data_IF_205686220014
#
_entry.id   IF_205686220014
#
_cell.length_a   1.000
_cell.length_b   1.000
_cell.length_c   1.000
_cell.angle_alpha   90.00
_cell.angle_beta   90.00
_cell.angle_gamma   90.00
#
_symmetry.space_group_name_H-M   'P 1'
#
loop_
_entity.id
_entity.type
_entity.pdbx_description
1 polymer ?
#
# COMPACT_ATOMS: atom_id res chain seq x y z
N UNK A 1 80.17 15.08 15.48
CA UNK A 1 78.84 15.06 14.85
C UNK A 1 77.59 14.04 14.96
N UNK A 2 77.80 13.08 15.58
CA UNK A 2 77.06 11.72 16.13
C UNK A 2 75.32 12.03 16.78
N UNK A 3 75.88 13.20 17.75
CA UNK A 3 75.02 13.78 18.99
C UNK A 3 73.70 14.27 18.00
N UNK A 4 73.98 15.49 16.75
CA UNK A 4 73.60 16.49 16.03
C UNK A 4 72.36 15.44 15.44
N UNK A 5 73.03 14.31 14.76
CA UNK A 5 71.98 13.87 14.05
C UNK A 5 70.83 12.60 14.63
N UNK A 6 71.29 12.20 15.44
CA UNK A 6 70.36 11.56 16.96
C UNK A 6 68.98 12.61 17.27
N UNK A 7 69.63 13.81 17.42
CA UNK A 7 68.70 14.87 18.12
C UNK A 7 67.61 15.31 16.30
N UNK A 8 68.42 15.47 15.89
CA UNK A 8 67.51 15.65 14.26
C UNK A 8 66.07 14.46 14.31
N UNK A 9 66.81 12.94 14.27
CA UNK A 9 66.16 11.69 14.04
C UNK A 9 64.91 12.14 15.31
N UNK A 10 65.25 12.03 16.41
CA UNK A 10 64.58 12.32 17.66
C UNK A 10 63.33 13.11 17.56
N UNK A 11 63.74 14.72 16.74
CA UNK A 11 62.81 15.99 16.47
C UNK A 11 61.49 14.86 15.08
N UNK A 12 62.55 14.71 14.46
CA UNK A 12 61.21 13.90 13.26
C UNK A 12 60.32 13.15 13.10
N UNK A 13 61.08 11.96 14.30
CA UNK A 13 60.07 10.92 15.21
C UNK A 13 58.86 12.01 16.20
N UNK A 14 59.01 12.44 16.55
CA UNK A 14 58.13 13.44 17.08
C UNK A 14 57.13 14.09 16.61
N UNK A 15 57.67 14.52 15.62
CA UNK A 15 56.58 15.12 14.71
C UNK A 15 56.13 14.71 14.00
N UNK A 16 56.49 13.03 13.54
CA UNK A 16 55.79 12.29 12.73
C UNK A 16 54.37 11.29 13.66
N UNK A 17 55.05 11.68 15.15
CA UNK A 17 53.79 10.70 15.60
C UNK A 17 52.71 11.92 16.08
N UNK A 18 53.15 12.82 16.41
CA UNK A 18 51.93 13.93 16.02
C UNK A 18 50.98 14.08 14.84
N UNK A 19 52.18 14.19 13.97
CA UNK A 19 50.99 14.07 12.46
C UNK A 19 49.86 12.68 12.72
N UNK A 20 50.53 11.67 12.76
CA UNK A 20 49.80 10.63 13.12
C UNK A 20 48.26 10.23 13.75
N UNK A 21 48.74 10.74 14.95
CA UNK A 21 47.75 11.08 16.29
C UNK A 21 46.57 12.53 15.86
N UNK A 22 47.06 13.03 15.00
CA UNK A 22 45.94 14.45 14.32
C UNK A 22 45.16 13.59 13.23
N UNK A 23 46.02 12.65 12.87
CA UNK A 23 45.08 12.12 11.35
C UNK A 23 44.38 11.08 11.79
N UNK A 24 45.08 10.27 12.95
CA UNK A 24 44.05 9.36 13.48
C UNK A 24 42.79 9.88 13.98
N UNK A 25 42.62 10.73 14.78
CA UNK A 25 41.51 11.75 15.51
C UNK A 25 40.74 12.38 14.28
N UNK A 26 41.50 12.69 13.37
CA UNK A 26 40.24 13.37 11.80
C UNK A 26 39.52 11.98 11.48
N UNK A 27 40.27 10.91 11.13
CA UNK A 27 39.86 9.74 10.76
C UNK A 27 38.46 9.07 11.43
N UNK A 28 38.78 9.07 12.89
CA UNK A 28 37.70 9.06 14.26
C UNK A 28 36.80 9.92 14.11
N UNK A 29 36.62 11.04 14.09
CA UNK A 29 35.89 12.11 14.01
C UNK A 29 35.14 12.24 12.71
N UNK A 30 35.71 11.43 11.52
CA UNK A 30 34.74 11.38 10.50
C UNK A 30 34.15 10.15 10.15
N UNK A 31 34.32 9.27 11.22
CA UNK A 31 33.49 7.82 10.99
C UNK A 31 32.57 8.00 11.83
N UNK A 32 33.14 8.65 13.15
CA UNK A 32 31.53 8.96 14.03
C UNK A 32 30.72 10.10 13.58
N UNK A 33 31.05 10.84 12.93
CA UNK A 33 29.82 11.76 12.02
C UNK A 33 29.04 11.32 11.04
N UNK A 34 30.04 10.16 10.47
CA UNK A 34 29.31 9.02 9.41
C UNK A 34 28.29 8.16 9.92
N UNK A 35 28.72 7.66 11.18
CA UNK A 35 27.79 6.96 11.84
C UNK A 35 26.75 7.74 12.85
N UNK A 36 26.49 8.66 13.24
CA UNK A 36 25.72 9.50 13.25
C UNK A 36 24.67 10.12 11.63
N UNK A 37 25.32 10.14 10.56
CA UNK A 37 24.55 10.53 9.82
C UNK A 37 23.51 9.53 9.33
N UNK A 38 23.84 8.23 9.05
CA UNK A 38 23.40 6.66 9.21
C UNK A 38 22.25 6.73 9.91
N UNK A 39 22.25 6.93 11.29
CA UNK A 39 21.45 6.70 12.18
C UNK A 39 20.60 7.53 12.20
N UNK A 40 20.55 8.77 11.87
CA UNK A 40 19.95 9.94 11.55
C UNK A 40 18.92 9.29 10.51
N UNK A 41 19.76 9.15 9.44
CA UNK A 41 19.04 8.74 7.95
C UNK A 41 17.76 7.52 8.63
N UNK A 42 18.28 6.60 9.10
CA UNK A 42 17.48 5.09 9.47
C UNK A 42 16.45 5.67 10.21
N UNK A 43 16.49 6.44 11.36
CA UNK A 43 15.25 6.94 12.16
C UNK A 43 14.77 7.41 11.32
N UNK A 44 14.34 8.27 10.45
CA UNK A 44 13.74 9.07 9.34
C UNK A 44 13.21 7.73 8.63
N UNK A 45 13.70 7.04 8.44
CA UNK A 45 13.49 6.12 7.38
C UNK A 45 12.35 5.22 8.07
N UNK A 46 12.35 4.79 9.26
CA UNK A 46 11.56 4.22 9.83
C UNK A 46 10.42 4.91 10.74
N UNK A 47 10.40 6.59 10.57
CA UNK A 47 9.23 7.55 10.81
C UNK A 47 8.35 7.31 9.54
N UNK A 48 9.17 7.17 8.38
CA UNK A 48 8.55 7.40 7.10
C UNK A 48 7.82 6.32 6.51
N UNK A 49 8.30 5.27 7.13
CA UNK A 49 7.46 3.65 7.03
C UNK A 49 6.48 3.94 7.67
N UNK A 50 6.36 4.61 9.17
CA UNK A 50 5.52 3.96 9.83
C UNK A 50 4.43 4.77 9.76
N UNK A 51 4.33 6.34 9.17
CA UNK A 51 3.30 7.18 8.46
C UNK A 51 2.96 6.51 7.11
N UNK A 52 3.51 6.02 6.65
CA UNK A 52 2.97 5.35 5.52
C UNK A 52 2.25 4.00 5.82
N UNK A 53 2.35 3.53 6.71
CA UNK A 53 1.59 2.18 7.33
C UNK A 53 0.30 2.84 7.65
N UNK A 54 0.65 3.93 8.64
CA UNK A 54 -1.05 4.30 9.16
C UNK A 54 -1.79 5.02 8.36
N UNK A 55 -1.04 5.71 7.23
CA UNK A 55 -2.09 6.57 6.37
C UNK A 55 -2.61 4.78 5.43
N UNK A 56 -2.30 3.98 5.15
CA UNK A 56 -2.49 2.92 4.30
C UNK A 56 -3.71 2.09 5.24
N UNK A 57 -3.27 2.10 6.27
CA UNK A 57 -4.22 1.46 7.19
C UNK A 57 -5.89 2.05 7.53
N UNK A 58 -5.50 3.75 7.49
CA UNK A 58 -6.62 4.52 7.39
C UNK A 58 -7.46 4.41 5.78
N UNK A 59 -6.93 4.04 5.02
CA UNK A 59 -6.87 4.22 4.02
C UNK A 59 -7.82 3.35 3.37
N UNK A 60 -7.57 2.04 3.94
CA UNK A 60 -7.88 0.27 3.69
C UNK A 60 -8.99 0.60 4.26
N UNK A 61 -9.00 1.06 6.08
CA UNK A 61 -10.30 0.70 6.72
C UNK A 61 -11.39 1.62 6.14
N UNK A 62 -11.27 2.91 5.59
CA UNK A 62 -12.01 3.94 5.22
C UNK A 62 -13.16 2.99 4.09
N UNK A 63 -12.12 2.75 2.84
CA UNK A 63 -12.64 1.62 1.58
C UNK A 63 -13.72 0.62 2.31
N UNK A 64 -13.16 0.24 2.99
CA UNK A 64 -13.72 -1.44 3.85
C UNK A 64 -14.95 -0.92 4.06
N UNK A 65 -14.94 -0.12 5.14
CA UNK A 65 -16.44 0.60 5.48
C UNK A 65 -17.20 0.85 5.17
N UNK A 66 -16.93 1.80 3.83
CA UNK A 66 -17.71 1.61 2.65
C UNK A 66 -18.41 0.71 1.63
N UNK A 67 -17.83 -0.04 1.41
CA UNK A 67 -18.21 -0.91 1.58
C UNK A 67 -18.17 -1.16 -0.04
N UNK A 68 -19.01 -2.45 -1.03
CA UNK A 68 -19.52 -2.96 -2.28
C UNK A 68 -20.67 -3.45 -2.44
N UNK A 69 -21.13 -3.27 -3.79
CA UNK A 69 -22.27 -4.29 -3.85
C UNK A 69 -22.22 -5.21 -4.81
N UNK A 70 -22.18 -6.59 -3.86
CA UNK A 70 -22.01 -7.85 -4.84
C UNK A 70 -23.25 -8.53 -5.17
N UNK A 71 -23.21 -9.61 -6.15
CA UNK A 71 -24.15 -10.49 -6.08
C UNK A 71 -23.79 -11.66 -5.17
N UNK A 72 -24.57 -11.87 -3.87
CA UNK A 72 -24.80 -12.77 -2.76
C UNK A 72 -25.65 -14.31 -3.42
N UNK A 73 -24.48 -15.33 -3.55
CA UNK A 73 -24.86 -16.87 -3.78
C UNK A 73 -24.98 -17.34 -2.58
N UNK A 74 -26.36 -18.40 -2.90
CA UNK A 74 -26.63 -19.17 -1.62
C UNK A 74 -27.39 -20.21 -2.38
N UNK A 75 -27.32 -21.60 -0.91
CA UNK A 75 -28.10 -22.83 -1.46
C UNK A 75 -29.34 -22.54 -2.37
N UNK A 76 -30.38 -21.79 -2.27
CA UNK A 76 -31.58 -21.14 -2.75
C UNK A 76 -31.39 -20.97 -4.36
N UNK A 77 -30.11 -21.08 -4.96
CA UNK A 77 -30.13 -20.94 -6.32
C UNK A 77 -29.90 -19.20 -6.78
N UNK A 78 -31.05 -18.37 -6.20
CA UNK A 78 -31.08 -17.38 -6.93
C UNK A 78 -30.30 -16.15 -6.14
N UNK A 79 -28.89 -15.54 -6.91
CA UNK A 79 -28.36 -15.06 -6.64
C UNK A 79 -29.09 -13.48 -6.22
N UNK A 80 -28.66 -12.31 -5.08
CA UNK A 80 -29.23 -11.56 -4.89
C UNK A 80 -27.90 -10.23 -4.36
N UNK A 81 -28.53 -9.23 -5.13
CA UNK A 81 -27.55 -7.89 -4.61
C UNK A 81 -27.50 -7.64 -3.04
N UNK A 82 -26.10 -7.27 -2.55
CA UNK A 82 -26.14 -7.59 -1.18
C UNK A 82 -25.02 -6.45 -1.04
N UNK A 83 -24.84 -5.34 0.11
CA UNK A 83 -23.83 -4.49 0.37
C UNK A 83 -23.68 -4.92 1.35
N UNK A 84 -21.83 -5.26 0.71
CA UNK A 84 -20.93 -6.33 1.26
C UNK A 84 -19.50 -4.91 2.15
N UNK A 85 -19.33 -4.82 3.47
CA UNK A 85 -18.64 -4.06 4.15
C UNK A 85 -18.01 -4.56 5.42
N UNK A 86 -16.76 -4.19 5.65
CA UNK A 86 -16.22 -4.73 6.54
C UNK A 86 -16.12 -3.65 7.49
N UNK A 87 -16.26 -3.71 9.27
CA UNK A 87 -16.35 -2.94 10.22
C UNK A 87 -15.85 -3.58 11.16
N UNK A 88 -14.54 -2.67 11.55
CA UNK A 88 -13.72 -3.30 12.73
C UNK A 88 -13.60 -4.85 12.63
N UNK A 89 -13.81 -6.13 13.07
CA UNK A 89 -13.76 -7.43 13.44
C UNK A 89 -14.79 -7.96 12.45
N UNK A 90 -15.50 -7.31 11.44
CA UNK A 90 -16.99 -7.84 11.28
C UNK A 90 -16.82 -7.54 9.66
N UNK A 91 -17.03 -8.90 9.32
CA UNK A 91 -17.61 -8.94 7.61
C UNK A 91 -18.89 -8.87 7.34
N UNK A 92 -19.71 -7.47 7.48
CA UNK A 92 -21.17 -7.79 7.56
C UNK A 92 -21.64 -7.30 5.94
N UNK A 93 -23.18 -8.15 5.60
CA UNK A 93 -23.49 -7.74 4.54
C UNK A 93 -25.30 -7.25 4.97
N UNK A 94 -26.29 -6.73 3.80
CA UNK A 94 -27.30 -6.48 4.06
C UNK A 94 -28.17 -6.39 2.86
N UNK A 95 -29.17 -5.88 2.75
CA UNK A 95 -29.76 -5.42 1.39
C UNK A 95 -29.48 -3.90 1.14
N UNK A 96 -28.78 -3.38 -0.42
CA UNK A 96 -28.31 -1.75 -0.50
C UNK A 96 -29.42 -1.27 0.19
N UNK A 97 -30.67 -1.63 -0.04
CA UNK A 97 -31.25 -0.14 0.47
C UNK A 97 -31.17 0.16 2.30
N UNK A 98 -30.84 -1.09 2.90
CA UNK A 98 -30.40 -0.69 4.71
C UNK A 98 -28.69 -0.65 4.58
N UNK A 99 -28.16 0.18 3.48
CA UNK A 99 -26.28 0.06 3.67
C UNK A 99 -26.94 1.81 4.32
N UNK A 100 -27.60 2.64 4.24
CA UNK A 100 -28.18 4.05 4.54
C UNK A 100 -27.91 4.40 5.90
N UNK A 101 -27.52 5.38 6.60
CA UNK A 101 -26.69 5.19 8.15
C UNK A 101 -27.98 5.67 8.61
N UNK A 102 -29.35 4.62 8.71
CA UNK A 102 -30.95 4.97 8.62
C UNK A 102 -30.92 4.29 10.23
N UNK A 103 -29.70 3.38 10.55
CA UNK A 103 -29.40 3.04 12.06
C UNK A 103 -29.72 1.43 12.17
N UNK A 104 -30.49 1.18 10.98
CA UNK A 104 -30.72 -0.65 10.76
C UNK A 104 -29.53 -1.45 11.25
N UNK A 105 -29.69 -2.59 11.77
CA UNK A 105 -27.96 -3.21 12.03
C UNK A 105 -27.74 -4.15 10.43
N UNK A 106 -26.94 -5.09 10.41
CA UNK A 106 -26.61 -5.52 9.23
C UNK A 106 -27.07 -6.66 9.79
N UNK A 107 -27.90 -7.45 8.90
CA UNK A 107 -28.94 -8.47 9.45
C UNK A 107 -27.40 -10.14 9.65
N UNK A 108 -26.41 -9.63 8.63
CA UNK A 108 -25.51 -10.77 9.25
C UNK A 108 -24.08 -10.56 8.98
N UNK A 109 -23.59 -11.07 10.04
CA UNK A 109 -21.89 -10.73 9.90
C UNK A 109 -20.81 -12.03 10.13
N UNK A 110 -19.75 -12.11 9.21
CA UNK A 110 -18.67 -12.89 9.91
C UNK A 110 -17.45 -12.03 10.97
N UNK A 111 -17.16 -12.96 11.82
CA UNK A 111 -16.25 -12.50 12.64
C UNK A 111 -14.70 -12.35 11.65
N UNK A 112 -13.80 -11.89 11.98
CA UNK A 112 -12.46 -12.29 11.15
C UNK A 112 -12.09 -12.94 11.80
N UNK A 113 -11.82 -13.30 13.33
CA UNK A 113 -11.46 -14.39 13.86
C UNK A 113 -12.26 -15.83 13.39
N UNK A 114 -13.27 -15.72 12.68
CA UNK A 114 -13.65 -17.17 11.81
C UNK A 114 -13.42 -17.53 10.39
N UNK A 115 -12.55 -16.12 9.98
CA UNK A 115 -12.22 -16.55 8.65
C UNK A 115 -11.35 -17.53 8.47
N UNK A 116 -11.19 -18.83 7.51
CA UNK A 116 -10.86 -19.49 7.70
C UNK A 116 -9.37 -19.21 6.13
N UNK A 117 -10.35 -18.74 4.93
CA UNK A 117 -9.70 -18.93 4.32
C UNK A 117 -10.67 -17.64 2.77
N UNK A 118 -9.72 -17.23 1.97
CA UNK A 118 -10.31 -15.90 1.09
C UNK A 118 -9.47 -16.32 -0.41
N UNK A 119 -10.80 -17.04 -1.41
CA UNK A 119 -9.97 -17.06 -2.66
C UNK A 119 -10.80 -16.78 -3.95
N UNK A 120 -10.39 -16.25 -4.85
CA UNK A 120 -11.00 -16.27 -6.05
C UNK A 120 -11.34 -17.55 -6.55
N UNK A 121 -12.53 -17.63 -7.62
CA UNK A 121 -13.17 -18.70 -8.39
C UNK A 121 -14.17 -19.57 -7.88
N UNK A 122 -14.75 -20.26 -8.34
CA UNK A 122 -15.70 -21.14 -7.79
C UNK A 122 -15.34 -22.81 -6.38
N UNK A 123 -14.89 -21.76 -5.38
CA UNK A 123 -14.25 -22.39 -4.58
C UNK A 123 -15.21 -23.22 -3.87
N UNK A 124 -16.12 -23.05 -3.21
CA UNK A 124 -17.32 -23.93 -2.57
C UNK A 124 -18.34 -24.60 -3.47
N UNK A 125 -18.91 -25.51 -2.80
CA UNK A 125 -19.98 -26.15 -3.88
C UNK A 125 -21.55 -25.32 -4.20
N UNK A 126 -21.42 -24.11 -3.69
CA UNK A 126 -22.70 -23.16 -3.73
C UNK A 126 -21.74 -22.77 -4.84
N UNK A 127 -20.32 -22.10 -5.04
CA UNK A 127 -19.94 -21.43 -6.41
C UNK A 127 -20.07 -22.40 -7.50
N UNK A 128 -19.47 -23.31 -6.96
CA UNK A 128 -19.53 -24.82 -7.94
C UNK A 128 -20.89 -24.75 -8.90
N UNK A 129 -22.05 -24.28 -8.45
CA UNK A 129 -23.36 -24.95 -8.76
C UNK A 129 -23.96 -23.71 -9.86
N UNK A 130 -22.86 -22.49 -9.93
CA UNK A 130 -22.96 -21.72 -11.20
C UNK A 130 -22.81 -22.63 -12.56
N UNK A 131 -22.96 -23.53 -12.80
CA UNK A 131 -23.47 -24.04 -14.25
C UNK A 131 -21.98 -23.83 -15.19
N UNK A 132 -21.59 -24.42 -15.90
CA UNK A 132 -20.55 -24.23 -17.21
C UNK A 132 -20.62 -22.96 -17.51
N UNK A 133 -19.57 -22.14 -17.50
CA UNK A 133 -19.99 -20.79 -18.45
C UNK A 133 -20.19 -19.64 -17.84
N UNK A 134 -20.48 -19.35 -16.54
CA UNK A 134 -20.15 -17.85 -15.55
C UNK A 134 -18.81 -17.94 -15.83
N UNK A 135 -18.48 -16.53 -15.46
CA UNK A 135 -16.96 -15.92 -15.15
C UNK A 135 -16.97 -16.05 -13.23
N UNK A 136 -15.89 -17.46 -13.45
CA UNK A 136 -15.41 -17.88 -12.01
C UNK A 136 -14.45 -16.82 -12.19
N UNK A 137 -14.23 -16.07 -12.59
CA UNK A 137 -13.06 -14.89 -12.47
C UNK A 137 -13.69 -13.42 -11.66
N UNK A 138 -15.01 -13.92 -11.59
CA UNK A 138 -15.55 -12.77 -10.74
C UNK A 138 -16.22 -12.98 -9.30
N UNK A 139 -15.94 -14.33 -9.43
CA UNK A 139 -16.12 -14.93 -7.96
C UNK A 139 -15.42 -14.74 -6.61
N UNK A 140 -15.69 -14.19 -5.68
CA UNK A 140 -15.11 -13.86 -4.44
C UNK A 140 -15.52 -15.20 -3.50
N UNK A 141 -15.13 -16.76 -2.60
CA UNK A 141 -15.22 -17.57 -1.68
C UNK A 141 -14.93 -16.69 -0.32
N UNK A 142 -15.66 -16.40 0.66
CA UNK A 142 -15.24 -16.44 1.92
C UNK A 142 -15.67 -17.34 2.82
N UNK A 143 -14.83 -18.63 3.54
CA UNK A 143 -14.89 -19.48 4.34
C UNK A 143 -14.53 -19.19 5.26
N UNK A 144 -15.73 -19.31 6.66
CA UNK A 144 -15.66 -19.56 7.65
C UNK A 144 -15.66 -20.89 8.40
N UNK A 145 -15.78 -21.04 9.75
CA UNK A 145 -15.80 -21.94 10.27
C UNK A 145 -17.31 -22.31 10.49
N UNK A 146 -17.92 -20.95 10.82
CA UNK A 146 -19.90 -21.03 10.86
C UNK A 146 -20.75 -21.05 9.49
N UNK A 147 -19.63 -21.05 8.01
CA UNK A 147 -20.48 -20.74 7.10
C UNK A 147 -19.57 -20.41 6.03
N UNK A 148 -19.78 -20.01 4.74
CA UNK A 148 -19.17 -19.50 3.62
C UNK A 148 -20.41 -18.26 3.36
N UNK A 149 -19.41 -16.85 2.39
CA UNK A 149 -20.00 -16.12 1.90
C UNK A 149 -19.17 -16.07 0.22
N UNK A 150 -20.25 -16.37 -0.59
CA UNK A 150 -20.09 -16.34 -2.50
C UNK A 150 -20.19 -15.39 -2.96
N UNK A 151 -20.24 -14.37 -3.26
CA UNK A 151 -19.57 -13.21 -3.89
C UNK A 151 -19.49 -13.59 -5.29
N UNK A 152 -20.36 -12.77 -6.69
CA UNK A 152 -20.09 -12.75 -7.77
C UNK A 152 -19.93 -10.47 -8.14
N UNK A 153 -18.77 -10.38 -8.59
CA UNK A 153 -18.69 -9.13 -8.88
C UNK A 153 -19.15 -8.88 -10.25
N UNK A 154 -19.16 -7.66 -10.65
CA UNK A 154 -19.89 -6.89 -12.08
C UNK A 154 -17.95 -7.00 -12.83
N UNK A 155 -17.43 -6.98 -12.55
CA UNK A 155 -16.17 -7.71 -13.02
C UNK A 155 -15.07 -8.03 -12.62
N UNK A 156 -14.17 -8.61 -13.01
CA UNK A 156 -12.96 -9.50 -12.42
C UNK A 156 -11.51 -8.31 -11.44
N UNK A 157 -11.52 -7.20 -12.42
CA UNK A 157 -11.18 -5.89 -11.47
C UNK A 157 -11.64 -5.55 -10.23
N UNK A 158 -13.19 -5.41 -10.48
CA UNK A 158 -13.89 -5.15 -8.85
C UNK A 158 -13.53 -6.42 -7.97
N UNK A 159 -13.65 -7.91 -8.52
CA UNK A 159 -13.31 -9.06 -7.41
C UNK A 159 -12.06 -8.71 -7.01
N UNK A 160 -10.70 -8.47 -7.68
CA UNK A 160 -9.56 -8.62 -7.33
C UNK A 160 -9.10 -7.40 -6.25
N UNK A 161 -9.95 -6.03 -6.83
CA UNK A 161 -9.29 -4.92 -5.90
C UNK A 161 -10.18 -5.35 -4.74
N UNK A 162 -11.52 -5.85 -4.19
CA UNK A 162 -12.29 -6.02 -3.55
C UNK A 162 -11.42 -7.55 -2.63
N UNK A 163 -10.23 -8.41 -3.14
CA UNK A 163 -10.29 -9.43 -2.83
C UNK A 163 -8.51 -8.61 -2.32
N UNK A 164 -8.36 -7.62 -2.41
CA UNK A 164 -6.99 -7.52 -1.63
C UNK A 164 -7.27 -6.91 -0.85
N UNK A 165 -8.55 -5.74 -0.92
CA UNK A 165 -9.00 -4.78 0.28
C UNK A 165 -9.06 -5.82 1.32
N UNK A 166 -9.77 -6.68 1.34
CA UNK A 166 -10.30 -7.67 2.06
C UNK A 166 -9.35 -8.80 3.06
N UNK A 167 -8.62 -8.50 2.21
CA UNK A 167 -6.79 -9.42 2.82
C UNK A 167 -6.27 -8.77 3.48
N UNK A 168 -5.93 -6.97 2.96
CA UNK A 168 -5.05 -6.19 3.67
C UNK A 168 -5.99 -5.45 5.16
N UNK A 169 -7.28 -5.83 5.12
CA UNK A 169 -8.14 -6.05 6.18
C UNK A 169 -8.12 -6.92 7.18
N UNK A 170 -8.20 -8.29 6.75
CA UNK A 170 -7.83 -9.36 7.89
C UNK A 170 -6.67 -9.47 8.35
N UNK A 171 -5.68 -8.70 7.30
CA UNK A 171 -3.94 -8.71 8.03
C UNK A 171 -4.02 -7.81 8.99
N UNK A 172 -4.67 -6.45 8.79
CA UNK A 172 -4.85 -5.72 10.13
C UNK A 172 -5.43 -6.02 11.27
N UNK A 173 -6.37 -6.39 11.03
CA UNK A 173 -7.21 -7.47 12.23
C UNK A 173 -6.46 -8.40 13.20
N UNK A 174 -5.60 -9.67 11.99
CA UNK A 174 -4.75 -10.56 12.69
C UNK A 174 -3.24 -9.93 13.19
N UNK A 175 -3.26 -8.70 12.78
CA UNK A 175 -1.80 -8.29 13.54
C UNK A 175 -2.12 -7.53 14.99
N UNK A 176 -2.78 -7.32 15.16
CA UNK A 176 -3.73 -7.39 16.64
C UNK A 176 -3.32 -8.58 17.61
N UNK A 177 -2.98 -9.81 17.12
CA UNK A 177 -2.96 -11.08 17.73
C UNK A 177 -1.40 -12.02 17.36
N UNK A 178 -0.72 -11.60 16.61
CA UNK A 178 0.07 -12.06 16.11
C UNK A 178 2.09 -10.94 16.24
N UNK A 179 2.83 -12.11 16.25
CA UNK A 179 4.34 -11.35 16.59
C UNK A 179 4.33 -10.67 15.52
N UNK A 180 6.20 -9.72 15.23
CA UNK A 180 6.10 -9.52 14.22
C UNK A 180 6.95 -10.31 13.47
N UNK A 181 6.63 -10.20 12.13
CA UNK A 181 6.79 -11.21 10.87
C UNK A 181 6.50 -12.23 10.48
N UNK A 182 4.96 -12.34 11.22
CA UNK A 182 4.02 -13.08 10.46
C UNK A 182 3.52 -12.66 8.65
N UNK A 183 3.20 -13.73 8.32
CA UNK A 183 2.94 -13.43 6.85
C UNK A 183 1.52 -14.21 6.56
N UNK A 184 0.85 -13.32 6.37
CA UNK A 184 -0.82 -14.15 5.84
C UNK A 184 -0.65 -15.17 5.33
N UNK A 185 -1.69 -16.03 5.57
CA UNK A 185 -1.49 -17.52 4.83
C UNK A 185 -2.17 -17.71 3.65
N UNK A 186 -3.18 -16.79 3.58
CA UNK A 186 -3.91 -16.40 2.33
C UNK A 186 -3.37 -16.38 0.79
N UNK A 187 -4.17 -16.80 -0.07
CA UNK A 187 -3.48 -16.88 -1.14
C UNK A 187 -4.02 -15.44 -1.93
N UNK A 188 -2.96 -15.27 -2.77
CA UNK A 188 -2.88 -13.75 -3.05
C UNK A 188 -4.01 -13.43 -4.33
N UNK A 189 -4.89 -12.84 -4.63
CA UNK A 189 -5.30 -12.65 -6.20
C UNK A 189 -3.70 -13.21 -7.12
N UNK A 190 -4.67 -14.19 -8.27
CA UNK A 190 -3.40 -14.29 -9.13
C UNK A 190 -3.15 -13.16 -9.62
N UNK A 191 -1.91 -12.56 -9.66
CA UNK A 191 -1.06 -11.62 -10.12
C UNK A 191 -0.99 -12.35 -11.74
N UNK A 192 -1.39 -11.53 -12.73
CA UNK A 192 -0.80 -11.58 -14.14
C UNK A 192 0.63 -11.63 -13.66
N UNK A 193 0.89 -13.06 -14.40
CA UNK A 193 2.22 -13.76 -14.52
C UNK A 193 3.34 -12.51 -14.18
N UNK A 194 3.82 -11.80 -13.00
CA UNK A 194 4.83 -11.37 -13.73
C UNK A 194 6.03 -11.66 -14.67
N UNK A 195 6.02 -11.11 -15.92
CA UNK A 195 6.71 -12.08 -17.09
C UNK A 195 7.99 -11.65 -16.13
N UNK A 196 9.15 -13.62 -16.24
CA UNK A 196 9.98 -13.20 -16.05
C UNK A 196 10.77 -12.39 -16.55
N UNK A 197 11.30 -11.48 -15.55
CA UNK A 197 12.26 -10.70 -15.64
C UNK A 197 14.07 -11.63 -16.20
N UNK A 198 13.54 -12.05 -17.67
CA UNK A 198 15.10 -12.45 -18.26
C UNK A 198 15.90 -11.38 -18.21
N UNK A 199 16.81 -11.40 -17.59
CA UNK A 199 17.91 -10.21 -17.50
C UNK A 199 18.75 -10.85 -18.88
N UNK A 200 18.13 -10.38 -19.23
CA UNK A 200 18.84 -10.23 -21.29
C UNK A 200 19.71 -8.24 -21.08
N UNK A 201 20.67 -7.82 -20.46
CA UNK A 201 21.51 -6.99 -20.60
C UNK A 201 21.77 -6.82 -22.10
N UNK A 202 21.26 -6.03 -23.32
CA UNK A 202 21.77 -6.07 -24.00
C UNK A 202 23.36 -5.12 -24.48
N UNK A 203 24.07 -5.49 -25.31
CA UNK A 203 25.17 -4.94 -25.42
C UNK A 203 25.05 -3.51 -25.29
N UNK A 204 26.25 -2.87 -25.04
CA UNK A 204 26.29 -1.42 -24.62
C UNK A 204 26.67 -1.22 -26.06
N UNK A 205 25.78 -0.57 -27.05
CA UNK A 205 25.86 0.35 -27.98
C UNK A 205 26.46 1.51 -27.83
N UNK A 206 27.50 1.59 -28.40
CA UNK A 206 28.52 3.25 -28.26
C UNK A 206 27.38 4.67 -28.31
N UNK A 207 27.79 5.84 -27.84
CA UNK A 207 26.99 7.06 -28.18
C UNK A 207 26.92 7.83 -29.56
N UNK A 208 26.11 7.37 -30.28
CA UNK A 208 25.05 8.13 -30.90
C UNK A 208 25.14 9.69 -30.89
N UNK A 209 26.17 10.23 -31.27
CA UNK A 209 25.71 12.18 -30.99
C UNK A 209 24.20 12.18 -31.68
N UNK A 210 23.27 12.29 -30.63
CA UNK A 210 21.79 12.96 -30.49
C UNK A 210 21.92 14.71 -31.09
N UNK A 211 22.12 14.86 -32.48
CA UNK A 211 21.39 16.63 -32.83
C UNK A 211 19.92 16.28 -32.23
N UNK A 212 19.78 17.57 -31.57
CA UNK A 212 18.78 18.06 -30.68
C UNK A 212 17.76 19.04 -32.31
N UNK A 213 16.82 18.71 -32.84
CA UNK A 213 16.21 19.39 -33.30
C UNK A 213 15.86 20.15 -32.72
N UNK A 214 15.83 22.14 -32.63
CA UNK A 214 15.20 22.99 -32.11
C UNK A 214 13.94 23.15 -32.44
N UNK A 215 13.18 23.01 -31.63
CA UNK A 215 11.69 23.39 -30.85
C UNK A 215 11.18 25.01 -30.96
N UNK A 216 10.59 25.04 -32.51
CA UNK A 216 10.00 26.76 -32.31
C UNK A 216 8.52 26.64 -31.61
N UNK A 217 8.91 27.45 -30.84
CA UNK A 217 7.52 28.12 -29.23
C UNK A 217 6.48 28.17 -30.13
N UNK A 218 5.47 27.50 -29.66
CA UNK A 218 3.89 27.82 -30.61
C UNK A 218 3.79 29.19 -30.47
N UNK A 219 3.28 29.79 -31.69
CA UNK A 219 2.04 31.13 -31.85
C UNK A 219 0.87 30.72 -31.26
N UNK A 220 -0.20 31.38 -31.04
CA UNK A 220 -1.11 31.30 -30.67
C UNK A 220 -1.79 31.20 -29.41
N UNK A 221 -2.29 32.50 -28.46
CA UNK A 221 -2.55 32.42 -27.21
C UNK A 221 -3.87 33.00 -27.54
N UNK A 222 -5.09 32.30 -27.33
CA UNK A 222 -6.40 32.09 -27.31
C UNK A 222 -6.95 32.48 -25.96
N UNK A 223 -7.43 33.87 -25.24
CA UNK A 223 -7.41 33.98 -24.00
C UNK A 223 -9.16 33.18 -23.97
N UNK A 224 -9.44 32.55 -23.17
CA UNK A 224 -10.79 32.16 -22.06
C UNK A 224 -11.26 33.09 -21.55
N UNK A 225 -12.13 34.02 -21.55
CA UNK A 225 -12.75 35.13 -21.05
C UNK A 225 -13.14 34.26 -19.42
N UNK A 226 -12.66 34.24 -18.42
CA UNK A 226 -13.59 33.54 -17.00
C UNK A 226 -14.16 34.06 -16.44
N UNK A 227 -15.58 34.15 -17.15
CA UNK A 227 -17.05 35.15 -16.28
C UNK A 227 -16.56 34.30 -14.36
N UNK A 228 -16.30 35.41 -13.58
CA UNK A 228 -16.31 35.54 -12.24
C UNK A 228 -17.79 35.65 -12.54
N UNK A 229 -18.73 35.30 -11.96
CA UNK A 229 -19.73 35.72 -11.08
C UNK A 229 -19.91 35.65 -9.54
N UNK A 230 -19.90 36.81 -9.39
CA UNK A 230 -20.20 36.63 -7.63
C UNK A 230 -21.29 36.24 -6.79
N UNK A 231 -21.39 35.53 -6.39
CA UNK A 231 -22.97 35.27 -5.41
C UNK A 231 -22.89 36.34 -4.37
N UNK A 232 -24.08 36.85 -3.87
CA UNK A 232 -24.57 37.74 -3.03
C UNK A 232 -23.84 37.37 -1.80
N UNK A 233 -23.35 38.30 -0.88
CA UNK A 233 -23.82 38.47 0.39
C UNK A 233 -25.09 38.56 0.45
N UNK A 234 -25.53 37.70 2.06
CA UNK A 234 -26.91 38.22 2.64
C UNK A 234 -26.18 38.20 3.59
N UNK A 235 -25.63 39.39 4.49
CA UNK A 235 -25.95 39.45 5.89
C UNK A 235 -27.62 39.90 6.21
N UNK A 236 -28.21 39.17 7.17
CA UNK A 236 -29.36 39.74 8.02
C UNK A 236 -29.61 38.58 9.25
N UNK A 237 -29.37 38.73 10.88
CA UNK A 237 -29.42 40.40 11.45
C UNK A 237 -29.62 39.70 12.49
N UNK A 238 -29.09 40.45 13.29
CA UNK A 238 -29.08 39.92 15.15
C UNK A 238 -30.50 40.10 15.81
N UNK A 239 -30.55 39.54 17.34
CA UNK A 239 -31.37 39.93 17.59
C UNK A 239 -31.80 39.08 19.27
N UNK A 240 -31.63 38.50 20.05
CA UNK A 240 -32.16 38.21 21.71
C UNK A 240 -32.07 36.77 21.68
#
# INVERSE_FOLDING_TARGET
MQAAAVRALQVALSASQVEQQVAQKHADDSMQSAKDALAMRDARLEELQRSVREAHETHVRRLCEGGVVALKHGRKGKPHPRHVRCVRDRLEWSRPEYSRPDGKSYEKAILCGEIMTIRGGAATDVAKRLGKGRDEERILCVTATSRTLDLEFGSQAARDEWWELLRSWHEMQSALDMPAGWSSSLPHPHGHSALPLTSRLPPLCSPATVSIPRVSPPEGGRRIPIDFSPSALDMEEEVA
#
